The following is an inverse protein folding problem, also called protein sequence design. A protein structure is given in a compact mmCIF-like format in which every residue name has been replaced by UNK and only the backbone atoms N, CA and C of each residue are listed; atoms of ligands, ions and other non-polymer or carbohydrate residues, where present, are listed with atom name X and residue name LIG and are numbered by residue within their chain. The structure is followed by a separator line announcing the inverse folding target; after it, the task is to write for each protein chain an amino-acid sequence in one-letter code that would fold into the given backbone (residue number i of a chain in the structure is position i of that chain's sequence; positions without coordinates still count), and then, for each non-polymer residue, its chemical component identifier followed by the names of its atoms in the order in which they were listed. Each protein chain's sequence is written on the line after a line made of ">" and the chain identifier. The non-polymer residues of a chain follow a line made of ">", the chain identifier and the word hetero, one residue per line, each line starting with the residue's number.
data_IF_242439114090
#
_entry.id   IF_242439114090
#
_cell.length_a   1.000
_cell.length_b   1.000
_cell.length_c   1.000
_cell.angle_alpha   90.00
_cell.angle_beta   90.00
_cell.angle_gamma   90.00
#
_symmetry.space_group_name_H-M   'P 1'
#
loop_
_entity.id
_entity.type
_entity.pdbx_description
1 polymer ?
#
# COMPACT_ATOMS: atom_id res chain seq x y z
N UNK A 1 -11.61 3.56 -11.77
CA UNK A 1 -11.45 2.34 -11.06
C UNK A 1 -10.10 1.95 -10.17
N UNK A 2 -10.24 2.57 -8.59
CA UNK A 2 -9.20 2.60 -7.82
C UNK A 2 -8.82 1.58 -7.52
N UNK A 3 -7.54 0.60 -7.46
CA UNK A 3 -6.99 -0.53 -6.82
C UNK A 3 -6.56 -0.05 -5.77
N UNK A 4 -6.27 -0.24 -4.39
CA UNK A 4 -5.80 -0.75 -3.11
C UNK A 4 -5.01 -1.96 -3.07
N UNK A 5 -3.99 -1.43 -3.18
CA UNK A 5 -2.74 -3.09 -3.21
C UNK A 5 -2.31 -3.04 -1.59
N UNK A 6 -2.22 -3.99 -1.14
CA UNK A 6 -1.69 -4.31 0.60
C UNK A 6 -0.68 -5.86 0.50
N UNK A 7 0.76 -5.59 0.71
CA UNK A 7 1.33 -6.43 0.81
C UNK A 7 1.92 -6.48 2.87
N UNK A 8 1.12 -7.72 3.78
CA UNK A 8 1.03 -7.40 5.01
C UNK A 8 2.12 -8.43 5.07
N UNK A 9 2.80 -7.59 5.65
CA UNK A 9 4.30 -8.78 6.89
C UNK A 9 3.56 -8.62 8.23
N UNK A 10 4.70 -9.27 8.91
CA UNK A 10 4.22 -9.47 10.31
C UNK A 10 3.91 -8.34 11.35
N UNK A 11 5.16 -6.91 10.53
CA UNK A 11 5.56 -5.99 11.78
C UNK A 11 5.65 -4.51 10.26
N UNK A 12 4.74 -5.13 9.11
CA UNK A 12 5.09 -3.82 8.29
C UNK A 12 3.91 -3.96 7.30
N UNK A 13 3.54 -2.68 6.70
CA UNK A 13 2.42 -2.84 5.30
C UNK A 13 2.85 -2.07 4.53
N UNK A 14 2.91 -2.81 3.79
CA UNK A 14 3.41 -1.84 2.02
C UNK A 14 2.42 -1.41 1.24
N UNK A 15 1.88 -0.20 0.91
CA UNK A 15 0.42 0.18 0.38
C UNK A 15 0.70 0.35 -1.23
N UNK A 16 0.01 0.55 -2.12
CA UNK A 16 0.08 1.15 -3.30
C UNK A 16 -1.40 1.50 -3.96
N UNK A 17 -1.97 2.71 -3.91
CA UNK A 17 -3.17 2.90 -4.96
C UNK A 17 -3.14 3.55 -6.05
N UNK A 18 -3.53 2.47 -7.03
CA UNK A 18 -3.88 2.75 -8.74
C UNK A 18 -5.01 3.30 -9.00
N UNK A 19 -4.95 4.14 -9.90
CA UNK A 19 -5.88 4.35 -10.65
C UNK A 19 -6.01 3.59 -12.10
N UNK A 20 -6.81 2.51 -12.09
CA UNK A 20 -6.31 1.47 -13.85
C UNK A 20 -6.98 1.65 -14.64
N UNK A 21 -7.78 2.81 -14.89
CA UNK A 21 -8.13 3.41 -16.17
C UNK A 21 -6.94 4.05 -17.09
N UNK A 22 -6.54 4.84 -16.39
CA UNK A 22 -4.88 5.14 -16.64
C UNK A 22 -3.73 4.58 -16.62
N UNK A 23 -3.37 3.24 -15.97
CA UNK A 23 -2.74 2.58 -15.18
C UNK A 23 -1.83 3.41 -14.64
N UNK A 24 -2.44 4.64 -13.43
CA UNK A 24 -1.92 5.50 -12.80
C UNK A 24 -1.46 5.10 -11.26
N UNK A 25 0.00 5.32 -10.49
CA UNK A 25 0.01 5.26 -9.30
C UNK A 25 -0.43 6.07 -8.68
N UNK A 26 -1.50 6.83 -8.03
CA UNK A 26 -1.63 8.19 -7.21
C UNK A 26 -1.10 7.86 -6.31
N UNK A 27 -0.87 6.81 -5.01
CA UNK A 27 -0.16 6.52 -3.93
C UNK A 27 1.02 5.50 -3.75
N UNK A 28 1.78 5.55 -3.19
CA UNK A 28 3.05 4.28 -2.43
C UNK A 28 3.50 4.63 -1.06
N UNK A 29 3.62 3.89 -0.09
CA UNK A 29 4.32 3.78 0.89
C UNK A 29 4.14 2.40 1.80
N UNK A 30 4.82 2.83 2.58
CA UNK A 30 5.39 1.81 3.73
C UNK A 30 4.92 2.17 5.28
N UNK A 31 4.31 1.43 6.01
CA UNK A 31 4.26 1.32 7.31
C UNK A 31 4.75 0.67 8.20
N UNK A 32 5.79 1.02 9.11
CA UNK A 32 6.58 0.28 9.75
C UNK A 32 6.46 -0.16 11.24
N UNK A 33 7.09 -0.71 11.43
CA UNK A 33 7.11 -1.35 13.43
C UNK A 33 5.75 -1.34 14.03
N UNK A 34 4.93 -1.55 13.12
CA UNK A 34 3.33 -2.25 13.64
C UNK A 34 3.50 -2.90 14.68
N UNK A 35 3.03 -3.39 15.79
CA UNK A 35 3.51 -4.22 16.77
C UNK A 35 4.96 -3.83 17.56
N UNK A 36 5.06 -3.18 17.49
CA UNK A 36 6.94 -3.01 18.46
C UNK A 36 6.19 -1.60 19.54
N UNK A 37 6.31 -1.91 20.88
CA UNK A 37 6.53 -1.40 22.02
C UNK A 37 7.92 -0.50 22.47
#
# INVERSE_FOLDING_TARGET
>A
MKILILNCGSSSIKYQLFEIEHEELLAKGIVERIGLD
#
